data_IF_237574868951
#
_entry.id   IF_237574868951
#
_cell.length_a   1.000
_cell.length_b   1.000
_cell.length_c   1.000
_cell.angle_alpha   90.00
_cell.angle_beta   90.00
_cell.angle_gamma   90.00
#
_symmetry.space_group_name_H-M   'P 1'
#
loop_
_entity.id
_entity.type
_entity.pdbx_description
1 polymer ?
#
# COMPACT_ATOMS: atom_id res chain seq x y z
N UNK A 1 22.41 -3.68 18.46
CA UNK A 1 21.30 -4.25 19.48
C UNK A 1 21.72 -5.55 19.50
N UNK A 2 22.01 -6.15 20.83
CA UNK A 2 21.75 -7.37 20.70
C UNK A 2 20.33 -7.85 21.21
N UNK A 3 20.13 -8.55 20.03
CA UNK A 3 18.68 -9.73 19.82
C UNK A 3 18.90 -10.39 21.30
N UNK A 4 17.68 -10.11 21.69
CA UNK A 4 17.49 -11.06 22.90
C UNK A 4 16.56 -11.67 22.61
N UNK A 5 16.40 -13.60 22.87
CA UNK A 5 15.38 -14.52 22.30
C UNK A 5 14.40 -13.96 23.78
N UNK A 6 14.39 -13.05 24.69
CA UNK A 6 13.00 -12.91 25.29
C UNK A 6 13.15 -11.21 25.75
N UNK A 7 12.38 -10.86 24.65
CA UNK A 7 12.21 -8.97 24.89
C UNK A 7 11.51 -9.19 26.28
N UNK A 8 11.51 -8.14 27.18
CA UNK A 8 10.85 -7.94 28.32
C UNK A 8 9.61 -6.76 27.79
N UNK A 9 10.31 -6.22 26.37
CA UNK A 9 9.31 -5.03 25.94
C UNK A 9 8.00 -5.85 25.83
N UNK A 10 6.62 -4.54 26.18
CA UNK A 10 5.08 -4.63 25.75
C UNK A 10 4.99 -3.44 25.26
N UNK A 11 3.83 -4.03 24.17
CA UNK A 11 3.15 -3.24 23.02
C UNK A 11 1.29 -3.40 23.59
N UNK A 12 0.49 -2.12 23.51
CA UNK A 12 -0.46 -2.56 23.76
C UNK A 12 -1.36 -1.43 23.25
N UNK A 13 -1.52 -1.62 22.05
CA UNK A 13 -2.58 -1.07 21.03
C UNK A 13 -3.75 -0.94 21.42
N UNK A 14 -4.47 0.53 21.29
CA UNK A 14 -5.88 0.87 21.70
C UNK A 14 -6.52 1.43 20.38
N UNK A 15 -7.34 1.04 19.32
CA UNK A 15 -7.66 1.42 18.19
C UNK A 15 -9.12 1.51 18.27
N UNK A 16 -10.16 2.83 18.00
CA UNK A 16 -11.19 3.34 17.64
C UNK A 16 -11.30 3.49 16.24
N UNK A 17 -12.79 3.13 15.73
CA UNK A 17 -13.17 3.26 14.31
C UNK A 17 -14.59 3.66 13.74
N UNK A 18 -14.73 4.87 14.02
CA UNK A 18 -16.45 5.10 14.13
C UNK A 18 -16.95 5.60 12.65
N UNK A 19 -17.82 5.38 11.72
CA UNK A 19 -17.86 6.09 10.59
C UNK A 19 -19.70 5.73 10.34
N UNK A 20 -19.77 6.92 9.56
CA UNK A 20 -21.16 7.56 9.45
C UNK A 20 -21.58 7.78 7.47
N UNK A 21 -22.02 7.18 7.37
CA UNK A 21 -22.18 7.20 5.66
C UNK A 21 -23.97 7.26 5.50
N UNK A 22 -24.12 8.78 4.42
CA UNK A 22 -25.47 8.75 3.60
C UNK A 22 -25.22 8.86 2.47
N UNK A 23 -25.89 7.88 1.56
CA UNK A 23 -26.15 8.03 0.25
C UNK A 23 -27.27 8.58 -0.62
N UNK A 24 -27.32 8.89 -1.02
CA UNK A 24 -28.60 9.26 -2.09
C UNK A 24 -28.57 9.45 -3.55
N UNK A 25 -29.15 8.13 -4.32
CA UNK A 25 -28.72 7.41 -5.35
C UNK A 25 -30.06 8.58 -6.46
N UNK A 26 -29.71 8.92 -7.24
CA UNK A 26 -31.22 9.60 -8.56
C UNK A 26 -30.22 8.77 -10.22
N UNK A 27 -31.31 9.36 -10.85
CA UNK A 27 -31.00 8.81 -12.31
C UNK A 27 -29.69 9.38 -12.74
N UNK A 28 -28.92 10.73 -12.54
CA UNK A 28 -28.03 11.44 -13.00
C UNK A 28 -26.96 11.37 -12.20
N UNK A 29 -27.23 11.46 -10.93
CA UNK A 29 -26.49 11.85 -10.12
C UNK A 29 -26.49 10.76 -8.88
N UNK A 30 -25.26 10.40 -8.01
CA UNK A 30 -25.27 9.99 -6.85
C UNK A 30 -24.47 11.17 -5.68
N UNK A 31 -25.19 11.34 -4.75
CA UNK A 31 -24.21 12.07 -3.64
C UNK A 31 -23.94 11.00 -1.94
N UNK A 32 -22.71 11.04 -1.62
CA UNK A 32 -22.83 10.71 -0.54
C UNK A 32 -21.87 11.02 0.29
N UNK A 33 -21.98 11.55 1.22
CA UNK A 33 -21.46 11.97 2.42
C UNK A 33 -20.85 10.88 3.50
N UNK A 34 -19.62 10.98 4.34
CA UNK A 34 -19.48 9.99 5.06
C UNK A 34 -18.44 11.23 5.93
N UNK A 35 -18.78 10.32 7.66
CA UNK A 35 -18.29 11.36 8.52
C UNK A 35 -17.39 9.94 9.50
N UNK A 36 -16.01 10.54 9.72
CA UNK A 36 -15.55 8.92 10.47
C UNK A 36 -14.45 10.03 11.74
N UNK A 37 -14.35 9.22 12.57
CA UNK A 37 -13.54 9.62 13.66
C UNK A 37 -12.94 8.45 14.43
N UNK A 38 -11.49 8.54 14.34
CA UNK A 38 -10.61 7.75 14.27
C UNK A 38 -9.85 7.73 15.55
N UNK A 39 -9.54 7.44 16.79
CA UNK A 39 -8.22 7.26 18.03
C UNK A 39 -7.68 6.00 17.69
N UNK A 40 -6.18 6.63 17.45
CA UNK A 40 -5.10 5.39 17.38
C UNK A 40 -4.15 5.87 18.52
N UNK A 41 -3.92 4.74 19.72
CA UNK A 41 -3.25 4.66 20.70
C UNK A 41 -2.27 3.81 20.56
N UNK A 42 -1.27 4.01 21.20
CA UNK A 42 -0.05 2.91 21.50
C UNK A 42 0.42 3.33 22.81
N UNK A 43 1.10 2.04 23.66
CA UNK A 43 1.44 2.13 24.91
C UNK A 43 2.73 1.56 24.94
N UNK A 44 3.70 1.61 24.94
CA UNK A 44 5.04 0.98 24.90
C UNK A 44 5.44 0.90 26.07
N UNK A 45 6.31 -0.46 27.12
CA UNK A 45 6.69 -0.72 28.10
C UNK A 45 7.67 -1.24 27.58
N UNK A 46 8.94 -0.54 28.07
CA UNK A 46 10.70 -1.25 28.17
C UNK A 46 10.67 -2.46 28.88
N UNK A 47 9.57 -2.44 29.67
CA UNK A 47 9.88 -3.48 30.76
C UNK A 47 8.13 -3.84 30.95
N UNK A 48 7.88 -5.16 30.65
CA UNK A 48 6.32 -5.57 30.55
C UNK A 48 5.99 -5.86 32.26
N UNK A 49 6.78 -6.08 33.06
CA UNK A 49 6.54 -5.67 34.49
C UNK A 49 6.54 -4.31 35.12
N UNK A 50 6.75 -3.75 34.51
CA UNK A 50 6.83 -1.80 34.59
C UNK A 50 5.07 -1.24 34.63
N UNK A 51 4.81 -0.36 35.40
CA UNK A 51 3.33 0.29 35.02
C UNK A 51 3.84 1.40 34.05
N UNK A 52 5.14 1.84 33.98
CA UNK A 52 6.09 2.69 33.36
C UNK A 52 5.98 2.77 31.90
N UNK A 53 5.25 3.61 31.12
CA UNK A 53 5.02 3.59 29.53
C UNK A 53 5.21 5.01 28.45
N UNK A 54 5.97 4.78 27.85
CA UNK A 54 5.80 6.21 26.54
C UNK A 54 4.55 5.60 26.06
N UNK A 55 3.40 6.72 25.26
CA UNK A 55 2.70 6.47 24.24
C UNK A 55 2.60 7.61 23.35
N UNK A 56 1.84 6.95 22.17
CA UNK A 56 1.25 7.74 21.12
C UNK A 56 -0.34 7.58 20.80
N UNK A 57 -0.64 8.96 20.57
CA UNK A 57 -2.10 8.86 20.26
C UNK A 57 -2.68 9.87 19.26
N UNK A 58 -3.20 9.37 18.42
CA UNK A 58 -3.68 10.17 17.03
C UNK A 58 -4.81 10.70 17.06
N UNK A 59 -5.93 11.22 17.23
CA UNK A 59 -6.97 11.73 16.41
C UNK A 59 -7.46 12.06 15.64
N UNK A 60 -8.47 11.72 14.65
CA UNK A 60 -8.44 11.94 13.66
C UNK A 60 -10.50 12.56 13.17
N UNK A 61 -10.47 13.50 12.59
CA UNK A 61 -11.85 13.48 12.27
C UNK A 61 -11.65 13.64 10.50
N UNK A 62 -12.12 12.75 10.33
CA UNK A 62 -12.81 12.89 8.63
C UNK A 62 -14.08 13.49 7.62
N UNK A 63 -13.91 13.91 6.96
CA UNK A 63 -15.69 14.74 6.50
C UNK A 63 -15.03 14.71 4.83
N UNK A 64 -16.19 13.79 4.32
CA UNK A 64 -15.73 13.96 2.55
C UNK A 64 -17.32 13.70 2.26
N UNK A 65 -17.24 14.61 1.03
CA UNK A 65 -18.50 14.50 0.07
C UNK A 65 -18.04 14.20 -1.01
N UNK A 66 -18.66 12.84 -1.57
CA UNK A 66 -18.51 12.48 -3.01
C UNK A 66 -19.60 12.52 -3.77
N UNK A 67 -19.45 13.42 -5.20
CA UNK A 67 -20.98 13.68 -6.00
C UNK A 67 -20.18 13.29 -6.97
N UNK A 68 -21.02 12.35 -7.63
CA UNK A 68 -21.06 11.68 -9.05
C UNK A 68 -22.13 12.00 -9.76
N UNK A 69 -21.68 12.96 -11.42
CA UNK A 69 -22.44 13.69 -11.93
C UNK A 69 -22.67 12.66 -13.54
N UNK A 70 -23.43 12.10 -14.08
CA UNK A 70 -23.73 11.78 -15.25
C UNK A 70 -24.36 12.74 -16.11
N UNK A 71 -23.47 12.87 -17.17
CA UNK A 71 -23.93 14.52 -18.34
C UNK A 71 -24.68 13.35 -19.43
N UNK A 72 -24.26 12.46 -19.65
CA UNK A 72 -24.45 11.58 -20.54
C UNK A 72 -24.36 10.30 -19.85
N UNK A 73 -24.39 8.61 -21.12
CA UNK A 73 -23.82 7.52 -20.42
C UNK A 73 -22.85 7.33 -21.00
N UNK A 74 -21.63 8.67 -22.04
CA UNK A 74 -20.62 8.01 -22.28
C UNK A 74 -19.59 9.17 -20.98
N UNK A 75 -20.18 9.87 -20.69
CA UNK A 75 -19.29 11.21 -19.63
C UNK A 75 -20.12 11.39 -18.39
N UNK A 76 -19.19 11.23 -17.22
CA UNK A 76 -19.15 11.15 -15.72
C UNK A 76 -18.36 12.47 -15.21
N UNK A 77 -19.02 13.36 -14.51
CA UNK A 77 -18.06 14.00 -13.43
C UNK A 77 -18.00 13.49 -11.86
N UNK A 78 -17.03 13.41 -11.61
CA UNK A 78 -16.97 13.19 -10.15
C UNK A 78 -15.81 14.40 -9.31
N UNK A 79 -16.83 14.64 -8.60
CA UNK A 79 -16.08 15.68 -7.50
C UNK A 79 -16.12 15.37 -5.80
N UNK A 80 -14.72 15.28 -5.30
CA UNK A 80 -14.65 14.73 -4.28
C UNK A 80 -13.92 16.15 -3.40
N UNK A 81 -14.50 16.56 -1.79
CA UNK A 81 -13.94 17.74 -1.16
C UNK A 81 -14.41 17.07 0.27
N UNK A 82 -13.11 16.62 0.92
CA UNK A 82 -12.15 16.16 1.83
C UNK A 82 -12.18 16.96 2.76
N UNK A 83 -12.24 16.76 4.14
CA UNK A 83 -11.56 17.73 4.64
C UNK A 83 -11.14 16.55 6.31
N UNK A 84 -10.17 16.84 6.82
CA UNK A 84 -9.56 16.29 7.93
C UNK A 84 -8.49 17.18 8.62
N UNK A 85 -9.01 16.41 10.28
CA UNK A 85 -8.20 17.19 11.16
C UNK A 85 -7.80 15.60 11.89
N UNK A 86 -6.42 16.31 12.30
CA UNK A 86 -5.72 15.04 12.81
C UNK A 86 -4.99 15.77 14.19
N UNK A 87 -5.32 15.30 15.40
CA UNK A 87 -4.45 15.72 17.07
C UNK A 87 -3.89 14.92 17.24
N UNK A 88 -2.37 14.98 17.23
CA UNK A 88 -1.38 13.83 17.69
C UNK A 88 -0.81 14.63 19.13
N UNK A 89 -0.54 13.69 19.53
CA UNK A 89 0.40 13.83 20.97
C UNK A 89 1.11 12.25 21.40
N UNK A 90 1.70 12.39 22.72
CA UNK A 90 2.92 11.34 23.13
C UNK A 90 3.89 11.79 24.06
N UNK A 91 4.23 11.06 24.52
CA UNK A 91 5.69 11.05 25.81
C UNK A 91 6.69 11.67 24.86
N UNK A 92 6.47 11.36 23.73
CA UNK A 92 8.11 11.86 22.73
C UNK A 92 7.63 12.63 21.44
N UNK A 93 6.70 13.16 21.75
CA UNK A 93 5.77 13.97 20.64
C UNK A 93 5.05 15.23 21.75
N UNK A 94 5.27 16.36 20.73
CA UNK A 94 4.40 17.85 21.59
C UNK A 94 3.22 17.56 20.65
N UNK A 95 2.44 17.98 21.69
CA UNK A 95 0.76 18.19 20.90
C UNK A 95 0.69 18.93 19.50
N UNK A 96 0.19 18.92 18.51
CA UNK A 96 -0.01 19.15 17.29
C UNK A 96 -1.13 18.74 16.45
N UNK A 97 -1.71 19.61 15.82
CA UNK A 97 -2.86 19.98 15.42
C UNK A 97 -2.43 19.94 13.87
N UNK A 98 -3.27 18.88 12.80
CA UNK A 98 -3.22 19.51 10.83
C UNK A 98 -4.93 19.52 10.53
N UNK A 99 -4.77 20.54 10.12
CA UNK A 99 -5.81 20.49 9.30
C UNK A 99 -5.65 20.28 7.98
N UNK A 100 -6.41 19.41 7.07
CA UNK A 100 -6.00 19.43 5.65
C UNK A 100 -7.70 19.72 4.95
N UNK A 101 -7.90 20.64 3.96
CA UNK A 101 -9.02 20.71 2.92
C UNK A 101 -8.34 20.26 1.51
N UNK A 102 -9.39 19.46 1.22
CA UNK A 102 -9.16 19.22 -0.50
C UNK A 102 -10.43 19.10 -1.04
N UNK A 103 -10.14 19.52 -2.28
CA UNK A 103 -10.75 19.57 -3.88
C UNK A 103 -10.34 18.91 -4.54
N UNK A 104 -11.39 17.93 -5.25
CA UNK A 104 -11.02 16.95 -6.22
C UNK A 104 -12.14 17.02 -7.85
N UNK A 105 -12.04 17.26 -8.75
CA UNK A 105 -12.74 17.13 -9.71
C UNK A 105 -12.17 16.00 -10.94
N UNK A 106 -12.96 15.10 -11.12
CA UNK A 106 -12.67 13.87 -12.49
C UNK A 106 -13.36 13.75 -13.07
N UNK A 107 -13.27 14.07 -14.12
CA UNK A 107 -13.79 13.88 -15.70
C UNK A 107 -13.32 12.45 -16.10
N UNK A 108 -14.60 11.53 -16.56
CA UNK A 108 -14.29 10.94 -17.45
C UNK A 108 -15.05 10.47 -18.55
N UNK A 109 -14.82 10.14 -19.66
CA UNK A 109 -15.19 9.98 -21.12
C UNK A 109 -14.82 8.70 -21.90
N UNK A 110 -16.03 7.55 -22.21
CA UNK A 110 -16.09 6.94 -23.17
C UNK A 110 -16.01 7.22 -24.63
N UNK A 111 -15.33 7.54 -25.03
CA UNK A 111 -15.17 7.98 -26.11
C UNK A 111 -15.71 7.59 -27.50
N UNK A 112 -15.50 6.11 -27.02
CA UNK A 112 -15.63 5.18 -28.24
C UNK A 112 -16.10 3.78 -27.75
N UNK A 113 -16.11 2.56 -27.98
CA UNK A 113 -15.90 1.32 -27.60
C UNK A 113 -14.88 0.84 -27.15
N UNK A 114 -13.45 1.44 -27.85
CA UNK A 114 -12.40 1.27 -27.56
C UNK A 114 -11.85 2.11 -26.87
N UNK A 115 -11.95 3.27 -27.29
CA UNK A 115 -11.40 4.59 -26.00
C UNK A 115 -12.00 5.21 -24.92
N UNK A 116 -11.27 4.95 -23.79
CA UNK A 116 -11.52 5.82 -22.79
C UNK A 116 -10.59 6.20 -22.08
N UNK A 117 -10.69 8.09 -21.82
CA UNK A 117 -9.67 8.63 -20.90
C UNK A 117 -10.60 9.23 -19.87
N UNK A 118 -9.75 9.31 -18.74
CA UNK A 118 -10.02 10.16 -17.55
C UNK A 118 -8.90 11.35 -17.25
N UNK A 119 -9.19 12.13 -16.58
CA UNK A 119 -8.62 13.50 -16.72
C UNK A 119 -9.24 14.18 -15.19
N UNK A 120 -8.28 14.38 -14.06
CA UNK A 120 -8.36 14.79 -12.69
C UNK A 120 -7.36 16.05 -12.83
N UNK A 121 -7.99 16.67 -11.58
CA UNK A 121 -7.29 17.88 -11.18
C UNK A 121 -7.71 18.05 -9.66
N UNK A 122 -6.59 17.67 -8.62
CA UNK A 122 -6.95 18.19 -7.17
C UNK A 122 -5.68 19.57 -6.62
N UNK A 123 -6.90 19.87 -5.75
CA UNK A 123 -5.89 20.78 -4.71
C UNK A 123 -6.06 20.36 -3.35
N UNK A 124 -5.08 20.71 -2.71
CA UNK A 124 -5.18 19.99 -1.47
C UNK A 124 -4.66 21.86 -0.54
N UNK A 125 -5.19 22.19 0.58
CA UNK A 125 -4.81 23.57 1.48
C UNK A 125 -4.77 22.84 2.67
N UNK A 126 -3.59 23.03 3.11
CA UNK A 126 -3.03 22.82 4.78
C UNK A 126 -2.41 24.24 5.21
N UNK A 127 -2.84 24.53 6.67
CA UNK A 127 -1.90 25.31 6.98
C UNK A 127 -0.57 25.52 7.38
N UNK A 128 0.05 24.30 7.10
CA UNK A 128 2.02 24.46 7.27
C UNK A 128 2.58 24.44 5.73
N UNK A 129 1.83 23.53 4.52
CA UNK A 129 2.73 23.81 3.62
C UNK A 129 2.11 24.19 2.13
N UNK A 130 2.53 24.92 0.97
CA UNK A 130 1.91 25.10 0.10
C UNK A 130 1.91 24.29 -0.64
N UNK A 131 0.90 23.59 -0.97
CA UNK A 131 0.30 22.29 -1.95
C UNK A 131 0.36 23.09 -3.52
N UNK A 132 0.97 22.52 -4.17
CA UNK A 132 0.95 22.72 -6.07
C UNK A 132 -0.39 21.95 -5.94
N UNK A 133 -0.77 22.43 -7.40
CA UNK A 133 -1.72 21.59 -8.17
C UNK A 133 -1.86 20.26 -8.65
N UNK A 134 -2.50 19.57 -8.53
CA UNK A 134 -1.94 17.96 -8.60
C UNK A 134 -3.20 17.64 -9.69
N UNK A 135 -2.52 17.08 -10.72
CA UNK A 135 -3.13 16.04 -11.68
C UNK A 135 -3.17 15.22 -11.91
N UNK A 136 -3.95 14.01 -12.52
CA UNK A 136 -3.89 13.18 -13.38
C UNK A 136 -4.71 13.15 -14.45
N UNK A 137 -3.69 11.95 -15.61
CA UNK A 137 -4.64 11.72 -16.72
C UNK A 137 -4.30 10.27 -16.92
N UNK A 138 -5.40 9.77 -17.33
CA UNK A 138 -5.58 7.99 -17.57
C UNK A 138 -6.25 8.00 -18.98
N UNK A 139 -5.86 7.14 -19.48
CA UNK A 139 -6.61 6.05 -21.31
C UNK A 139 -6.22 4.89 -20.94
N UNK A 140 -7.31 4.28 -21.86
CA UNK A 140 -7.41 3.26 -22.22
C UNK A 140 -8.00 2.97 -23.21
N UNK A 141 -6.98 2.16 -24.29
CA UNK A 141 -7.36 1.85 -26.00
C UNK A 141 -7.40 0.49 -26.46
N UNK A 142 -8.40 -0.12 -26.34
CA UNK A 142 -9.18 -1.21 -27.21
C UNK A 142 -8.26 -1.76 -28.34
N UNK A 143 -7.14 -2.19 -28.72
CA UNK A 143 -6.95 -2.34 -30.32
C UNK A 143 -7.55 -3.04 -30.84
N UNK A 144 -7.84 -4.33 -30.03
CA UNK A 144 -8.25 -5.65 -30.72
C UNK A 144 -9.34 -6.05 -29.25
N UNK A 145 -10.36 -7.03 -29.76
CA UNK A 145 -10.85 -7.32 -28.52
C UNK A 145 -10.04 -8.98 -27.27
N UNK A 146 -8.73 -8.68 -27.64
CA UNK A 146 -7.74 -9.66 -26.79
C UNK A 146 -6.67 -8.60 -26.66
N UNK A 147 -6.49 -7.38 -26.73
CA UNK A 147 -5.20 -6.52 -26.55
C UNK A 147 -5.73 -5.08 -26.31
N UNK A 148 -5.20 -4.40 -25.16
CA UNK A 148 -5.84 -3.35 -24.47
C UNK A 148 -4.18 -2.54 -24.39
N UNK A 149 -3.94 -1.48 -24.64
CA UNK A 149 -2.86 -0.34 -24.26
C UNK A 149 -3.74 0.27 -23.33
N UNK A 150 -2.83 0.82 -22.00
CA UNK A 150 -3.49 1.95 -21.15
C UNK A 150 -1.89 2.85 -20.97
N UNK A 151 -2.34 3.96 -20.25
CA UNK A 151 -1.27 4.84 -19.84
C UNK A 151 -1.54 5.97 -18.87
N UNK A 152 -1.16 6.01 -17.80
CA UNK A 152 -1.80 6.98 -16.70
C UNK A 152 -0.07 7.90 -16.59
N UNK A 153 -0.48 8.89 -16.39
CA UNK A 153 0.36 10.22 -16.13
C UNK A 153 0.11 10.61 -14.78
N UNK A 154 0.65 11.01 -13.48
CA UNK A 154 -0.12 11.70 -12.53
C UNK A 154 1.27 13.05 -11.58
N UNK A 155 1.10 14.03 -11.08
CA UNK A 155 1.78 14.58 -10.39
C UNK A 155 1.23 14.38 -9.01
N UNK A 156 1.88 13.71 -7.67
CA UNK A 156 1.75 13.66 -6.70
C UNK A 156 2.42 14.47 -5.47
N UNK A 157 1.86 14.43 -4.53
CA UNK A 157 2.15 15.46 -3.28
C UNK A 157 2.07 14.55 -1.66
N UNK A 158 3.30 14.81 -1.42
CA UNK A 158 2.97 14.24 0.02
C UNK A 158 3.73 15.21 1.53
N UNK A 159 3.07 15.48 2.47
CA UNK A 159 3.31 16.15 3.55
C UNK A 159 4.09 15.44 4.28
N UNK A 160 5.41 16.05 4.88
CA UNK A 160 5.64 15.06 6.45
C UNK A 160 4.77 14.73 8.04
N UNK A 161 4.89 13.45 8.51
CA UNK A 161 4.06 12.81 9.09
C UNK A 161 4.05 13.62 10.19
N UNK A 162 4.04 13.52 11.52
CA UNK A 162 4.05 14.35 12.67
C UNK A 162 5.79 13.71 13.25
N UNK A 163 5.64 12.25 13.50
CA UNK A 163 6.88 11.78 13.64
C UNK A 163 7.88 12.25 12.84
N UNK A 164 7.93 12.63 11.98
CA UNK A 164 8.77 13.19 10.68
C UNK A 164 9.27 14.63 11.58
N UNK A 165 8.48 15.31 12.13
CA UNK A 165 8.59 16.44 12.15
C UNK A 165 8.93 16.98 13.55
N UNK A 166 7.85 16.24 14.77
CA UNK A 166 7.82 16.43 15.85
C UNK A 166 8.45 15.27 16.76
N UNK A 167 9.26 14.41 16.25
CA UNK A 167 9.73 13.22 16.84
C UNK A 167 10.70 13.67 18.21
N UNK A 168 10.51 13.63 19.35
CA UNK A 168 11.45 14.06 20.25
C UNK A 168 12.98 13.89 20.38
N UNK A 169 13.86 14.47 19.89
CA UNK A 169 15.46 14.56 19.38
C UNK A 169 16.12 13.75 18.21
N UNK A 170 14.76 13.53 17.46
CA UNK A 170 15.28 12.99 16.13
C UNK A 170 14.47 13.46 15.19
N UNK A 171 13.26 13.83 15.11
CA UNK A 171 12.06 14.68 14.36
C UNK A 171 12.83 16.19 13.61
N UNK A 172 12.49 16.73 12.64
CA UNK A 172 13.50 17.63 11.67
C UNK A 172 12.18 18.53 10.98
N UNK A 173 11.77 19.51 11.47
CA UNK A 173 10.90 20.40 11.35
C UNK A 173 10.94 21.26 9.80
N UNK A 174 12.26 21.12 9.82
CA UNK A 174 12.74 21.69 8.21
C UNK A 174 12.18 21.13 7.41
N UNK A 175 11.54 19.47 7.04
CA UNK A 175 11.81 19.03 6.03
C UNK A 175 10.71 19.34 4.85
N UNK A 176 10.80 19.40 3.75
CA UNK A 176 10.11 19.78 2.62
C UNK A 176 8.98 18.98 2.23
N UNK A 177 7.75 18.75 1.79
CA UNK A 177 7.02 18.04 1.39
C UNK A 177 7.46 17.18 0.35
N UNK A 178 7.31 15.85 0.26
CA UNK A 178 7.62 15.06 -1.33
C UNK A 178 6.85 15.07 -2.26
N UNK A 179 7.33 15.76 -3.51
CA UNK A 179 6.73 15.86 -4.87
C UNK A 179 7.35 14.44 -5.69
N UNK A 180 6.01 14.16 -6.59
CA UNK A 180 6.32 12.77 -7.65
C UNK A 180 5.66 13.07 -9.02
N UNK A 181 6.28 13.24 -9.56
CA UNK A 181 5.67 12.89 -11.13
C UNK A 181 6.21 11.41 -11.96
N UNK A 182 4.72 10.87 -11.98
CA UNK A 182 4.93 9.45 -12.10
C UNK A 182 4.24 9.17 -13.80
N UNK A 183 4.65 8.20 -14.55
CA UNK A 183 4.02 7.77 -16.02
C UNK A 183 4.32 6.33 -15.94
N UNK A 184 3.09 5.73 -16.49
CA UNK A 184 2.89 4.04 -16.83
C UNK A 184 2.59 4.04 -17.98
N UNK A 185 3.12 2.61 -18.79
CA UNK A 185 2.22 2.18 -19.62
C UNK A 185 1.91 0.48 -19.34
N UNK A 186 0.80 0.26 -19.57
CA UNK A 186 0.30 -0.97 -19.29
C UNK A 186 -0.16 -1.90 -20.64
N UNK A 187 0.20 -3.04 -21.31
CA UNK A 187 0.16 -3.71 -22.18
C UNK A 187 -0.84 -5.27 -21.47
N UNK A 188 -2.20 -4.88 -21.80
CA UNK A 188 -3.22 -6.10 -21.55
C UNK A 188 -3.48 -7.02 -22.74
N UNK A 189 -3.64 -8.30 -22.39
CA UNK A 189 -3.34 -9.50 -23.25
C UNK A 189 -4.90 -10.22 -22.54
N UNK A 190 -5.98 -10.39 -23.30
CA UNK A 190 -6.92 -10.88 -22.66
C UNK A 190 -7.66 -11.92 -23.60
N UNK A 191 -7.31 -13.60 -23.06
CA UNK A 191 -7.71 -14.39 -23.99
C UNK A 191 -8.26 -15.27 -23.20
N UNK A 192 -9.72 -16.04 -23.38
CA UNK A 192 -10.71 -16.73 -22.90
C UNK A 192 -10.49 -16.49 -21.26
N UNK A 193 -10.17 -16.84 -20.23
CA UNK A 193 -9.79 -17.20 -18.69
C UNK A 193 -8.80 -16.70 -18.40
N UNK A 194 -7.47 -16.27 -19.35
CA UNK A 194 -6.04 -15.96 -19.18
C UNK A 194 -6.41 -14.44 -19.30
N UNK A 195 -5.05 -13.70 -18.56
CA UNK A 195 -4.63 -12.39 -18.80
C UNK A 195 -3.71 -12.13 -18.09
N UNK A 196 -2.75 -11.36 -19.04
CA UNK A 196 -1.28 -10.97 -19.39
C UNK A 196 -1.13 -9.54 -18.79
N UNK A 197 -0.63 -8.77 -18.25
CA UNK A 197 -0.54 -7.70 -18.12
C UNK A 197 0.95 -7.16 -18.00
N UNK A 198 2.17 -6.78 -19.25
CA UNK A 198 2.93 -5.92 -18.61
C UNK A 198 2.91 -4.11 -18.79
N UNK A 199 3.88 -3.99 -17.68
CA UNK A 199 3.72 -2.25 -17.40
C UNK A 199 5.05 -1.88 -17.09
N UNK A 200 5.65 -1.26 -18.01
CA UNK A 200 6.89 -0.23 -17.49
C UNK A 200 6.42 0.77 -16.97
N UNK A 201 7.03 1.50 -15.92
CA UNK A 201 6.69 2.56 -15.33
C UNK A 201 7.94 3.33 -15.35
N UNK A 202 8.33 4.65 -14.60
CA UNK A 202 8.75 5.96 -14.11
C UNK A 202 8.43 7.09 -13.35
N UNK A 203 8.72 6.85 -11.92
CA UNK A 203 8.65 7.71 -10.94
C UNK A 203 9.69 8.78 -11.06
N UNK A 204 9.29 10.00 -10.74
CA UNK A 204 10.59 11.07 -10.69
C UNK A 204 9.95 11.84 -9.00
N UNK A 205 10.88 11.63 -8.42
CA UNK A 205 10.50 12.02 -7.06
C UNK A 205 11.52 12.95 -6.54
N UNK A 206 11.71 14.30 -5.63
CA UNK A 206 12.12 15.70 -5.25
C UNK A 206 11.79 15.14 -3.72
N UNK A 207 12.60 15.38 -3.14
CA UNK A 207 12.79 15.86 -1.65
C UNK A 207 12.13 14.67 -0.91
N UNK A 208 12.14 13.22 -1.74
CA UNK A 208 11.99 12.35 -0.74
C UNK A 208 12.43 12.02 0.90
N UNK A 209 11.24 11.95 1.81
CA UNK A 209 11.81 11.88 2.92
C UNK A 209 11.73 10.60 3.28
N UNK A 210 13.56 9.91 4.48
CA UNK A 210 13.72 8.94 4.55
C UNK A 210 14.68 9.08 5.90
N UNK A 211 14.55 8.63 6.75
CA UNK A 211 15.03 8.18 8.18
C UNK A 211 16.64 7.41 7.88
N UNK A 212 17.61 8.25 8.39
CA UNK A 212 18.78 7.75 8.18
C UNK A 212 19.67 7.75 9.23
N UNK A 213 20.54 7.10 9.51
CA UNK A 213 21.48 7.26 10.23
C UNK A 213 22.53 8.30 10.52
N UNK A 214 22.47 9.18 11.61
CA UNK A 214 23.25 10.12 12.37
C UNK A 214 25.02 9.73 12.66
N UNK A 215 25.95 10.12 12.31
CA UNK A 215 27.28 10.10 13.16
C UNK A 215 26.86 9.82 14.63
N UNK A 216 25.89 10.25 15.29
CA UNK A 216 25.91 9.84 16.58
C UNK A 216 24.85 8.99 16.91
N UNK A 217 24.71 8.18 15.96
CA UNK A 217 23.52 7.12 15.96
C UNK A 217 22.06 7.00 16.15
N UNK A 218 21.98 8.23 16.35
CA UNK A 218 20.34 8.63 16.02
C UNK A 218 19.97 8.50 14.50
N UNK A 219 18.79 7.89 14.21
CA UNK A 219 17.93 8.08 13.27
C UNK A 219 17.53 8.90 12.96
N UNK A 220 17.38 10.07 11.85
CA UNK A 220 16.83 11.68 11.90
C UNK A 220 16.37 11.48 10.49
N UNK A 221 14.81 12.28 10.55
CA UNK A 221 14.22 12.14 8.67
C UNK A 221 15.21 13.42 7.64
N UNK A 222 15.48 13.18 6.82
CA UNK A 222 15.70 13.91 5.65
C UNK A 222 15.44 13.81 4.37
N UNK A 223 15.17 15.05 3.42
CA UNK A 223 14.36 15.51 2.32
C UNK A 223 15.74 14.71 1.70
N UNK A 224 15.98 13.38 0.50
CA UNK A 224 16.76 13.31 -0.67
C UNK A 224 15.94 13.71 -1.67
N UNK A 225 17.07 15.01 -2.15
CA UNK A 225 16.82 15.60 -3.40
C UNK A 225 16.08 15.10 -4.44
N UNK A 226 16.54 13.47 -5.15
CA UNK A 226 16.08 13.78 -6.13
C UNK A 226 16.15 11.83 -6.28
N UNK A 227 15.21 11.32 -6.78
CA UNK A 227 14.98 9.94 -6.87
C UNK A 227 14.63 9.27 -7.75
N UNK A 228 15.03 8.69 -8.93
CA UNK A 228 14.71 7.74 -9.75
C UNK A 228 14.07 6.47 -9.88
N UNK A 229 12.72 6.22 -9.59
CA UNK A 229 12.24 4.92 -9.83
C UNK A 229 11.82 4.73 -11.07
N UNK A 230 12.08 3.43 -11.55
CA UNK A 230 12.24 2.89 -12.69
C UNK A 230 12.09 0.99 -13.12
N UNK A 231 10.72 0.75 -13.93
CA UNK A 231 11.09 -0.79 -13.89
C UNK A 231 9.60 -1.28 -14.59
N UNK A 232 10.31 -2.89 -14.68
CA UNK A 232 8.59 -3.25 -15.15
C UNK A 232 7.97 -4.23 -14.55
N UNK A 233 6.60 -4.40 -14.21
CA UNK A 233 5.63 -5.62 -13.82
C UNK A 233 4.98 -6.53 -14.82
N UNK A 234 4.91 -7.83 -14.23
CA UNK A 234 4.40 -8.45 -14.94
C UNK A 234 3.06 -9.13 -14.61
N UNK A 235 2.35 -9.21 -14.76
CA UNK A 235 1.07 -10.21 -13.73
C UNK A 235 0.61 -11.21 -15.33
N UNK A 236 0.03 -12.68 -14.72
CA UNK A 236 -0.29 -13.25 -15.32
C UNK A 236 -1.68 -13.78 -14.20
N UNK A 237 -2.46 -14.15 -14.94
CA UNK A 237 -3.96 -14.67 -14.27
C UNK A 237 -4.66 -15.59 -15.36
N UNK A 238 -5.03 -17.07 -14.65
CA UNK A 238 -5.56 -18.12 -15.57
C UNK A 238 -6.58 -18.60 -14.63
N UNK A 239 -7.68 -19.45 -14.87
CA UNK A 239 -8.76 -20.07 -14.32
C UNK A 239 -8.91 -21.15 -15.24
N UNK A 240 -9.42 -22.33 -15.03
CA UNK A 240 -9.55 -23.72 -15.90
C UNK A 240 -10.43 -24.81 -15.08
N UNK A 241 -11.61 -24.60 -15.34
CA UNK A 241 -12.77 -25.70 -14.74
C UNK A 241 -12.84 -26.66 -15.66
N UNK A 242 -12.62 -27.85 -14.86
CA UNK A 242 -12.86 -29.32 -15.76
C UNK A 242 -13.97 -30.10 -14.96
N UNK A 243 -15.01 -29.97 -15.08
CA UNK A 243 -16.13 -30.67 -14.36
C UNK A 243 -16.52 -29.63 -12.91
N UNK A 244 -16.47 -30.34 -11.97
CA UNK A 244 -16.73 -29.48 -10.90
C UNK A 244 -15.39 -28.96 -10.67
N UNK A 245 -14.32 -29.29 -10.89
CA UNK A 245 -12.25 -29.07 -10.49
C UNK A 245 -12.22 -27.45 -10.69
N UNK A 246 -11.78 -26.55 -10.33
CA UNK A 246 -11.56 -25.04 -10.63
C UNK A 246 -10.13 -25.53 -9.98
N UNK A 247 -8.96 -24.96 -11.19
CA UNK A 247 -7.77 -24.57 -11.13
C UNK A 247 -7.62 -23.04 -11.57
N UNK A 248 -6.72 -22.24 -10.30
CA UNK A 248 -6.64 -20.85 -10.82
C UNK A 248 -5.29 -20.90 -10.75
N UNK A 249 -4.49 -19.45 -11.41
CA UNK A 249 -2.79 -19.78 -10.91
C UNK A 249 -2.97 -18.15 -11.43
N UNK A 250 -2.12 -17.58 -10.52
CA UNK A 250 -1.67 -16.19 -10.68
C UNK A 250 0.14 -15.99 -10.44
N UNK A 251 0.16 -15.30 -11.21
CA UNK A 251 1.43 -14.84 -10.86
C UNK A 251 2.12 -13.61 -10.62
N UNK A 252 3.12 -12.74 -10.05
CA UNK A 252 3.85 -11.22 -10.62
C UNK A 252 4.80 -11.55 -10.28
N UNK A 253 5.60 -10.42 -11.19
CA UNK A 253 6.80 -10.14 -11.15
C UNK A 253 7.05 -8.75 -11.37
N UNK A 254 8.00 -8.81 -10.10
CA UNK A 254 8.12 -6.97 -10.63
C UNK A 254 10.00 -6.55 -10.50
N UNK A 255 10.71 -6.19 -11.52
CA UNK A 255 12.25 -5.51 -11.48
C UNK A 255 12.33 -3.95 -11.17
N UNK A 256 12.43 -3.53 -10.41
CA UNK A 256 12.50 -2.25 -9.87
C UNK A 256 13.88 -1.74 -9.40
N UNK A 257 14.10 -0.38 -10.27
CA UNK A 257 15.33 0.11 -9.68
C UNK A 257 14.84 1.32 -9.01
N UNK A 258 16.10 1.97 -7.83
CA UNK A 258 15.12 3.26 -7.01
C UNK A 258 16.43 3.57 -6.90
N UNK A 259 16.94 4.78 -7.50
CA UNK A 259 17.79 5.16 -7.68
C UNK A 259 17.86 6.92 -6.74
N UNK A 260 18.68 7.05 -5.83
CA UNK A 260 19.26 8.53 -5.50
C UNK A 260 20.16 8.77 -6.50
N UNK A 261 19.86 9.77 -7.31
CA UNK A 261 20.47 10.60 -8.70
C UNK A 261 21.72 11.59 -8.05
N UNK A 262 21.68 11.60 -7.22
CA UNK A 262 22.92 12.69 -6.86
C UNK A 262 24.36 10.99 -6.15
N UNK A 263 23.83 10.09 -5.85
CA UNK A 263 25.08 9.18 -5.26
C UNK A 263 25.06 7.89 -6.27
N UNK A 264 24.32 7.75 -7.42
CA UNK A 264 23.83 7.04 -7.89
C UNK A 264 24.01 5.31 -7.21
N UNK A 265 23.37 5.33 -6.41
CA UNK A 265 22.91 4.31 -5.69
C UNK A 265 21.99 3.85 -5.34
N UNK A 266 21.30 2.38 -5.44
CA UNK A 266 19.60 2.04 -4.69
C UNK A 266 20.04 2.24 -3.47
N UNK A 267 18.59 2.44 -3.75
CA UNK A 267 17.94 3.58 -2.23
C UNK A 267 18.31 1.57 -1.68
N UNK A 268 18.27 1.92 -0.23
CA UNK A 268 18.01 1.18 0.89
C UNK A 268 17.15 -0.18 0.78
N UNK A 269 16.84 -1.45 1.23
CA UNK A 269 15.32 -2.11 1.69
C UNK A 269 14.71 -2.14 0.24
N UNK A 270 15.10 -1.55 -0.81
CA UNK A 270 14.35 -1.87 -2.08
C UNK A 270 15.34 -2.75 -3.04
N UNK A 271 14.57 -4.33 -3.14
CA UNK A 271 14.80 -4.94 -3.72
C UNK A 271 14.53 -4.89 -5.06
N UNK A 272 15.58 -5.20 -5.77
CA UNK A 272 15.18 -5.12 -7.71
C UNK A 272 14.18 -6.33 -8.31
N UNK A 273 14.34 -7.12 -7.67
CA UNK A 273 12.96 -8.76 -8.00
C UNK A 273 12.14 -9.03 -6.88
N UNK A 274 11.39 -8.98 -7.35
CA UNK A 274 10.02 -9.27 -6.58
C UNK A 274 9.27 -10.31 -7.22
N UNK A 275 8.76 -11.30 -6.71
CA UNK A 275 7.78 -12.09 -7.56
C UNK A 275 6.97 -13.27 -6.88
N UNK A 276 6.02 -13.38 -7.00
CA UNK A 276 5.13 -14.23 -6.37
C UNK A 276 4.80 -15.67 -7.33
N UNK A 277 3.77 -16.36 -7.08
CA UNK A 277 3.01 -17.32 -7.69
C UNK A 277 2.03 -18.52 -6.57
N UNK A 278 0.75 -17.97 -7.16
CA UNK A 278 -0.69 -18.65 -6.62
C UNK A 278 -1.04 -19.65 -7.46
N UNK A 279 -1.27 -21.23 -6.89
CA UNK A 279 -1.50 -21.90 -7.31
C UNK A 279 -3.32 -22.39 -6.26
N UNK A 280 -4.09 -22.28 -6.89
CA UNK A 280 -5.36 -22.53 -5.96
C UNK A 280 -6.37 -23.68 -6.79
N UNK A 281 -6.58 -24.79 -6.36
CA UNK A 281 -7.58 -25.97 -6.74
C UNK A 281 -8.68 -25.78 -5.36
N UNK A 282 -10.21 -25.94 -6.52
CA UNK A 282 -11.00 -25.91 -5.88
C UNK A 282 -12.17 -27.17 -6.14
N UNK A 283 -12.24 -27.51 -4.92
CA UNK A 283 -13.75 -28.71 -5.35
C UNK A 283 -14.84 -29.01 -4.63
N UNK A 284 -15.72 -28.80 -4.88
CA UNK A 284 -16.59 -28.42 -3.78
C UNK A 284 -16.80 -27.72 -2.77
N UNK A 285 -16.47 -28.52 -1.65
CA UNK A 285 -16.52 -27.52 -0.37
C UNK A 285 -14.79 -27.56 -0.20
N UNK A 286 -14.17 -28.10 -0.74
CA UNK A 286 -12.71 -27.81 -0.51
C UNK A 286 -11.98 -26.55 -1.41
N UNK A 287 -10.98 -26.26 -0.89
CA UNK A 287 -10.19 -25.22 -1.35
C UNK A 287 -8.67 -25.80 -1.10
N UNK A 288 -7.51 -25.84 -1.85
CA UNK A 288 -6.32 -26.03 -0.89
C UNK A 288 -5.08 -24.98 -2.08
N UNK A 289 -4.63 -24.68 -1.69
CA UNK A 289 -3.44 -23.15 -2.42
C UNK A 289 -1.89 -23.70 -2.22
N UNK A 290 -1.32 -23.56 -2.65
CA UNK A 290 0.16 -23.13 -2.61
C UNK A 290 0.71 -21.86 -3.02
N UNK A 291 1.27 -21.06 -2.14
CA UNK A 291 1.50 -19.68 -2.43
C UNK A 291 3.68 -19.70 -2.48
N UNK A 292 4.37 -19.13 -3.49
CA UNK A 292 5.53 -19.27 -3.47
C UNK A 292 5.63 -17.45 -3.48
N UNK A 293 6.63 -16.95 -2.56
CA UNK A 293 6.79 -15.54 -3.22
C UNK A 293 8.46 -15.50 -2.79
N UNK A 294 8.98 -14.98 -4.09
CA UNK A 294 10.76 -14.32 -3.62
C UNK A 294 10.43 -12.81 -3.37
N UNK A 295 11.85 -12.35 -2.77
CA UNK A 295 12.08 -10.79 -2.90
C UNK A 295 13.89 -11.45 -2.71
N UNK A 296 14.69 -10.57 -4.08
CA UNK A 296 15.77 -10.29 -4.04
C UNK A 296 16.82 -9.60 -2.98
N UNK A 297 17.90 -9.39 -3.22
CA UNK A 297 18.71 -9.26 -2.25
C UNK A 297 18.49 -7.75 -1.86
N UNK A 298 18.53 -6.86 -1.10
CA UNK A 298 18.89 -5.76 -0.52
C UNK A 298 19.50 -4.75 0.20
N UNK A 299 19.99 -3.68 -0.87
CA UNK A 299 20.71 -2.69 0.46
C UNK A 299 21.20 -2.41 1.75
N UNK A 300 21.66 -2.79 2.94
CA UNK A 300 21.44 -1.87 4.02
C UNK A 300 21.69 -0.43 4.63
N UNK A 301 23.18 -0.59 3.82
CA UNK A 301 23.42 0.97 3.85
C UNK A 301 23.40 1.28 2.19
N UNK A 302 23.87 2.71 3.05
CA UNK A 302 23.73 3.76 1.73
C UNK A 302 24.63 4.14 0.73
N UNK A 303 25.67 3.55 0.36
CA UNK A 303 26.99 3.28 -0.04
C UNK A 303 26.77 1.89 -1.20
N UNK A 304 25.68 1.10 -0.56
CA UNK A 304 25.63 -0.24 -1.19
C UNK A 304 26.29 -1.44 -0.94
N UNK A 305 27.48 -1.04 -0.12
CA UNK A 305 28.17 -2.03 0.27
C UNK A 305 27.78 -3.27 1.08
N UNK A 306 26.69 -3.27 2.15
CA UNK A 306 26.49 -4.39 2.77
C UNK A 306 24.97 -4.43 2.13
N UNK A 307 24.73 -5.38 2.11
CA UNK A 307 23.60 -6.30 1.88
C UNK A 307 23.13 -7.33 2.77
N UNK A 308 21.40 -7.77 2.72
CA UNK A 308 20.97 -8.63 3.08
C UNK A 308 19.91 -10.13 1.76
N UNK A 309 20.48 -11.19 2.06
CA UNK A 309 20.60 -12.03 1.05
C UNK A 309 19.11 -12.07 0.48
N UNK A 310 18.85 -12.39 -0.36
CA UNK A 310 17.69 -13.09 -0.92
C UNK A 310 17.04 -13.62 -0.72
N UNK A 311 15.80 -14.14 -0.46
CA UNK A 311 14.84 -15.48 0.07
C UNK A 311 13.48 -15.76 -0.15
N UNK A 312 13.32 -16.96 -0.63
CA UNK A 312 11.68 -17.45 -1.10
C UNK A 312 11.40 -18.06 0.22
N UNK A 313 10.21 -18.08 0.17
CA UNK A 313 8.73 -18.11 1.12
C UNK A 313 8.10 -19.13 0.19
N UNK A 314 7.11 -20.42 1.09
CA UNK A 314 6.67 -21.15 0.02
C UNK A 314 5.25 -21.56 1.49
N UNK A 315 4.25 -20.94 1.12
CA UNK A 315 3.21 -21.18 2.08
C UNK A 315 1.90 -22.87 1.22
N UNK A 316 1.73 -23.50 2.20
CA UNK A 316 0.14 -24.48 1.80
C UNK A 316 -0.69 -24.07 3.24
N UNK A 317 -2.16 -24.26 2.40
CA UNK A 317 -3.04 -23.95 2.87
C UNK A 317 -4.30 -25.14 2.28
N UNK A 318 -5.01 -25.51 3.18
CA UNK A 318 -6.61 -26.29 2.85
C UNK A 318 -7.54 -25.59 3.50
N UNK A 319 -8.78 -25.36 3.24
CA UNK A 319 -10.26 -24.63 3.31
C UNK A 319 -11.08 -25.62 3.35
N UNK A 320 -11.95 -25.59 4.06
CA UNK A 320 -13.09 -26.39 4.01
C UNK A 320 -14.28 -25.86 4.66
N UNK A 321 -15.31 -26.17 3.55
CA UNK A 321 -16.74 -24.51 3.89
C UNK A 321 -17.74 -26.02 4.53
N UNK A 322 -18.18 -26.01 5.43
CA UNK A 322 -19.41 -26.29 5.61
C UNK A 322 -20.55 -25.99 6.62
N UNK A 323 -21.91 -26.67 6.54
CA UNK A 323 -22.90 -26.02 7.01
C UNK A 323 -23.79 -25.54 5.99
N UNK A 324 -24.98 -25.42 6.64
CA UNK A 324 -25.81 -24.53 5.39
C UNK A 324 -25.48 -23.28 4.76
N UNK A 325 -25.29 -23.53 3.69
CA UNK A 325 -25.30 -22.47 3.14
C UNK A 325 -23.41 -21.72 3.13
N UNK A 326 -22.95 -22.88 3.56
CA UNK A 326 -21.57 -22.77 3.66
C UNK A 326 -21.35 -21.62 4.55
N UNK A 327 -21.97 -21.87 5.48
CA UNK A 327 -21.84 -20.60 6.95
C UNK A 327 -20.53 -20.96 7.76
N UNK A 328 -19.71 -22.22 7.50
CA UNK A 328 -18.66 -22.17 8.57
C UNK A 328 -17.46 -22.42 7.40
N UNK A 329 -16.43 -21.83 7.52
CA UNK A 329 -15.04 -22.23 6.71
C UNK A 329 -13.94 -22.76 8.55
N UNK A 330 -13.39 -23.79 7.93
CA UNK A 330 -12.57 -24.47 8.97
C UNK A 330 -11.00 -24.46 7.89
N UNK A 331 -10.51 -23.43 8.16
CA UNK A 331 -9.12 -23.69 7.57
C UNK A 331 -7.47 -23.99 8.26
N UNK A 332 -6.88 -24.76 7.58
CA UNK A 332 -4.98 -24.86 7.83
C UNK A 332 -4.21 -24.60 7.22
N UNK A 333 -3.01 -23.66 7.65
CA UNK A 333 -2.15 -23.44 6.91
C UNK A 333 -0.55 -23.76 7.50
N UNK A 334 -0.29 -23.83 6.54
CA UNK A 334 1.78 -24.29 6.92
C UNK A 334 2.14 -22.78 6.15
N UNK A 335 3.36 -22.24 6.90
CA UNK A 335 3.53 -20.99 6.83
C UNK A 335 5.21 -21.35 6.80
N UNK A 336 5.81 -20.83 5.60
CA UNK A 336 7.48 -20.73 5.63
C UNK A 336 7.35 -22.32 5.91
N UNK A 337 7.36 -23.41 4.38
CA UNK A 337 7.03 -24.55 4.75
C UNK A 337 8.27 -25.11 3.96
N UNK A 338 9.45 -24.65 3.96
CA UNK A 338 10.81 -24.98 3.57
C UNK A 338 11.31 -24.19 4.81
N UNK A 339 11.03 -23.72 6.14
CA UNK A 339 11.54 -23.63 7.11
C UNK A 339 12.78 -22.12 7.00
N UNK A 340 12.91 -21.48 5.53
CA UNK A 340 13.71 -20.03 5.28
C UNK A 340 13.86 -19.62 6.42
N UNK A 341 15.17 -19.34 6.96
CA UNK A 341 15.32 -18.32 7.58
C UNK A 341 15.89 -16.94 6.97
N UNK A 342 14.91 -16.06 7.08
CA UNK A 342 15.29 -14.50 7.00
C UNK A 342 15.30 -13.51 7.68
N UNK A 343 15.69 -12.65 7.00
CA UNK A 343 15.02 -11.14 7.55
C UNK A 343 14.69 -9.99 6.56
N UNK A 344 13.73 -9.11 7.19
CA UNK A 344 13.28 -8.20 6.33
C UNK A 344 14.45 -6.88 6.30
N UNK A 345 14.69 -7.08 8.07
CA UNK A 345 15.63 -5.85 8.49
C UNK A 345 16.55 -6.59 9.02
N UNK A 346 18.05 -5.83 8.55
CA UNK A 346 19.06 -6.25 9.36
C UNK A 346 18.85 -6.38 11.17
N UNK A 347 19.79 -7.64 11.56
CA UNK A 347 19.28 -8.09 12.95
C UNK A 347 17.71 -8.41 13.30
N UNK A 348 16.86 -8.51 12.19
CA UNK A 348 15.77 -8.73 12.68
C UNK A 348 15.07 -10.09 11.78
N UNK A 349 15.15 -11.28 12.81
CA UNK A 349 14.97 -12.36 12.32
C UNK A 349 13.60 -12.42 12.19
N UNK A 350 12.80 -13.33 10.95
CA UNK A 350 11.73 -13.68 10.85
C UNK A 350 11.37 -14.65 11.55
N UNK A 351 9.76 -14.90 11.75
CA UNK A 351 9.60 -16.30 12.08
C UNK A 351 9.62 -17.89 10.89
N UNK A 352 10.26 -18.39 11.49
CA UNK A 352 10.70 -19.75 10.80
C UNK A 352 9.05 -20.60 10.48
N UNK A 353 9.17 -21.68 10.08
CA UNK A 353 7.98 -22.62 10.05
C UNK A 353 6.94 -22.20 11.08
N UNK A 354 5.66 -22.24 10.64
CA UNK A 354 4.59 -21.81 11.72
C UNK A 354 3.69 -22.22 11.03
N UNK A 355 2.17 -22.62 12.42
CA UNK A 355 1.00 -23.89 11.56
C UNK A 355 -0.15 -22.26 12.38
N UNK A 356 -0.92 -22.66 11.54
CA UNK A 356 -1.99 -21.59 11.98
C UNK A 356 -3.64 -22.28 11.31
N UNK A 357 -4.13 -22.46 12.48
CA UNK A 357 -5.62 -23.00 12.19
C UNK A 357 -6.62 -21.87 12.71
N UNK A 358 -7.70 -22.09 11.97
CA UNK A 358 -8.67 -20.74 11.92
C UNK A 358 -10.22 -21.47 11.28
N UNK A 359 -11.07 -20.74 12.21
CA UNK A 359 -12.19 -20.92 12.13
C UNK A 359 -13.01 -19.44 11.87
N UNK A 360 -13.76 -18.94 10.65
CA UNK A 360 -14.91 -18.38 10.34
C UNK A 360 -16.12 -18.44 10.06
N UNK A 361 -16.71 -17.95 10.69
CA UNK A 361 -18.50 -17.88 10.88
C UNK A 361 -18.96 -16.82 9.92
N UNK A 362 -19.18 -17.22 8.93
CA UNK A 362 -20.25 -16.00 8.29
C UNK A 362 -21.74 -16.23 8.66
N UNK A 363 -22.06 -15.04 8.94
CA UNK A 363 -23.31 -14.89 9.95
C UNK A 363 -24.37 -14.32 9.01
#
# INVERSE_FOLDING_TARGET
GTITVNSDDKYLDFNTRNMLEWILFKNKYSSKIKAAYLTEKYNYYENKNSDTYTFGQVNSLFLRHDFLYSISESITINTLLDFTQSDAKGSDLLTETRTIGTGSILWKHKLSTKLNYELGIRQEVTDTYESPLLFSAGTSFALTEYYTIKANLSKNFRIPTFNDLYWQGSGNPDLNPEHSLQGEISNEFSYKNSKFVLTGFLIQLKDMIRWIPKSNGLWQPENTQNVTNYGLEMLFETKKSIGKHLFSFTTSYGYTVSENNETEKQLTYVPNHKANANLAYNYKSFTTYYQWMYTGEVFTSSDNFYKLDDYALSNIGIDYNFGKKKTYLLGFQVLNLTNENYQNVISRPMPGRNFKLYLTLNL
#
